data_IF_458653139536
#
_entry.id   IF_458653139536
#
_cell.length_a   1.000
_cell.length_b   1.000
_cell.length_c   1.000
_cell.angle_alpha   90.00
_cell.angle_beta   90.00
_cell.angle_gamma   90.00
#
_symmetry.space_group_name_H-M   'P 1'
#
loop_
_entity.id
_entity.type
_entity.pdbx_description
1 polymer ?
#
# COMPACT_ATOMS: atom_id res chain seq x y z
N UNK A 1 10.40 1.29 -8.63
CA UNK A 1 10.89 0.65 -7.00
C UNK A 1 11.30 -0.50 -6.74
N UNK A 2 9.49 -0.96 -6.79
CA UNK A 2 9.41 -2.91 -5.91
C UNK A 2 9.28 -3.80 -7.57
N UNK A 3 8.51 -2.85 -8.74
CA UNK A 3 8.62 -3.49 -9.86
C UNK A 3 9.60 -2.82 -11.04
N UNK A 4 9.76 -3.64 -11.60
CA UNK A 4 10.74 -3.01 -13.07
C UNK A 4 10.06 -2.23 -13.64
N UNK A 5 11.06 -1.19 -14.82
CA UNK A 5 10.26 -0.20 -15.01
C UNK A 5 11.27 0.34 -16.04
N UNK A 6 11.01 0.04 -17.10
CA UNK A 6 12.00 0.41 -18.41
C UNK A 6 11.58 1.28 -19.25
N UNK A 7 10.44 2.06 -19.58
CA UNK A 7 10.30 3.28 -20.38
C UNK A 7 9.28 4.43 -19.28
N UNK A 8 9.30 5.75 -20.21
CA UNK A 8 9.27 6.75 -19.31
C UNK A 8 7.33 6.87 -18.85
N UNK A 9 7.04 5.77 -20.37
CA UNK A 9 5.54 5.58 -19.92
C UNK A 9 5.44 4.70 -18.62
N UNK A 10 6.15 3.69 -18.38
CA UNK A 10 5.70 2.87 -17.70
C UNK A 10 6.51 3.61 -16.20
N UNK A 11 7.40 4.64 -15.84
CA UNK A 11 7.77 5.19 -15.14
C UNK A 11 6.45 6.62 -14.40
N UNK A 12 5.37 6.67 -15.56
CA UNK A 12 4.38 7.68 -15.51
C UNK A 12 3.05 7.12 -14.83
N UNK A 13 3.25 6.02 -15.28
CA UNK A 13 1.90 4.83 -14.34
C UNK A 13 2.10 4.40 -13.27
N UNK A 14 1.70 5.75 -12.22
CA UNK A 14 1.96 5.79 -11.01
C UNK A 14 0.68 4.70 -10.16
N UNK A 15 -0.40 4.93 -11.03
CA UNK A 15 -1.91 4.07 -10.03
C UNK A 15 -1.37 2.30 -10.92
N UNK A 16 -1.31 2.48 -12.43
CA UNK A 16 -1.46 0.98 -12.92
C UNK A 16 -2.71 0.97 -13.90
N UNK A 17 -2.44 0.22 -14.67
CA UNK A 17 -3.41 -0.01 -16.25
C UNK A 17 -3.34 1.14 -17.44
N UNK A 18 -2.18 1.32 -16.93
CA UNK A 18 -1.79 1.92 -18.32
C UNK A 18 -0.30 1.13 -18.91
N UNK A 19 0.54 2.24 -18.97
CA UNK A 19 1.92 1.35 -19.90
C UNK A 19 2.49 0.20 -18.75
N UNK A 20 2.05 0.24 -17.42
CA UNK A 20 2.90 -0.29 -16.40
C UNK A 20 2.72 -1.58 -16.06
N UNK A 21 3.22 -3.34 -16.10
CA UNK A 21 2.88 -4.19 -15.80
C UNK A 21 2.69 -4.25 -13.49
N UNK A 22 1.66 -4.58 -13.77
CA UNK A 22 1.47 -4.59 -12.23
C UNK A 22 1.06 -6.64 -11.73
N UNK A 23 0.34 -6.71 -10.41
CA UNK A 23 0.11 -7.97 -9.66
C UNK A 23 -1.38 -7.59 -9.39
N UNK A 24 -2.08 -8.18 -9.69
CA UNK A 24 -3.61 -8.30 -8.58
C UNK A 24 -3.58 -9.37 -7.69
N UNK A 25 -4.39 -8.42 -6.62
CA UNK A 25 -4.80 -9.38 -5.25
C UNK A 25 -6.28 -9.94 -5.57
N UNK A 26 -7.11 -10.89 -5.41
CA UNK A 26 -7.96 -11.54 -6.30
C UNK A 26 -8.84 -12.37 -4.76
N UNK A 27 -10.01 -11.97 -4.66
CA UNK A 27 -10.84 -13.02 -3.35
C UNK A 27 -11.99 -13.25 -3.96
N UNK A 28 -12.23 -14.62 -4.22
CA UNK A 28 -13.72 -14.48 -4.31
C UNK A 28 -14.65 -15.41 -3.15
N UNK A 29 -15.83 -15.77 -3.12
CA UNK A 29 -16.71 -16.13 -1.81
C UNK A 29 -16.14 -17.57 -1.71
N UNK A 30 -16.37 -18.66 -0.74
CA UNK A 30 -15.98 -19.64 -0.72
C UNK A 30 -16.91 -20.70 -1.11
N UNK A 31 -18.44 -20.60 -1.37
CA UNK A 31 -19.20 -21.07 -1.72
C UNK A 31 -19.34 -20.91 -3.51
N UNK A 32 -18.36 -19.70 -4.15
CA UNK A 32 -18.51 -19.55 -5.61
C UNK A 32 -18.40 -20.71 -6.52
N UNK A 33 -19.07 -20.74 -7.83
CA UNK A 33 -19.00 -22.06 -8.38
C UNK A 33 -17.30 -21.89 -9.13
N UNK A 34 -16.79 -22.79 -9.52
CA UNK A 34 -15.47 -22.85 -9.81
C UNK A 34 -15.44 -22.34 -11.13
N UNK A 35 -16.21 -21.98 -12.12
CA UNK A 35 -16.14 -21.62 -13.76
C UNK A 35 -16.37 -19.91 -12.94
N UNK A 36 -16.76 -19.21 -11.91
CA UNK A 36 -16.52 -18.45 -11.39
C UNK A 36 -14.76 -17.35 -11.70
N UNK A 37 -13.92 -18.01 -10.98
CA UNK A 37 -12.69 -17.85 -11.04
C UNK A 37 -12.57 -17.37 -11.90
N UNK A 38 -12.52 -18.07 -13.43
CA UNK A 38 -11.77 -18.40 -14.48
C UNK A 38 -12.22 -17.17 -15.12
N UNK A 39 -13.66 -17.24 -15.18
CA UNK A 39 -14.18 -15.64 -15.76
C UNK A 39 -14.09 -14.63 -14.82
N UNK A 40 -13.47 -14.34 -13.53
CA UNK A 40 -13.43 -13.28 -12.94
C UNK A 40 -11.96 -12.74 -13.41
N UNK A 41 -11.01 -13.96 -13.26
CA UNK A 41 -9.51 -13.51 -13.75
C UNK A 41 -9.14 -12.88 -15.27
N UNK A 42 -10.09 -13.39 -16.21
CA UNK A 42 -10.32 -12.88 -17.61
C UNK A 42 -10.69 -11.41 -17.43
N UNK A 43 -11.60 -11.31 -16.69
CA UNK A 43 -12.21 -9.92 -16.18
C UNK A 43 -10.99 -8.63 -15.85
N UNK A 44 -10.51 -9.55 -14.58
CA UNK A 44 -9.35 -9.01 -13.63
C UNK A 44 -8.50 -8.44 -14.43
N UNK A 45 -7.51 -9.24 -15.56
CA UNK A 45 -6.59 -9.02 -16.39
C UNK A 45 -6.93 -7.83 -17.73
N UNK A 46 -8.35 -8.00 -17.97
CA UNK A 46 -8.47 -6.91 -18.86
C UNK A 46 -8.69 -5.78 -18.48
N UNK A 47 -9.50 -5.56 -17.25
CA UNK A 47 -9.72 -4.03 -16.87
C UNK A 47 -8.56 -3.20 -15.69
N UNK A 48 -7.11 -3.74 -15.66
CA UNK A 48 -6.31 -4.06 -14.69
C UNK A 48 -4.82 -4.19 -16.09
N UNK A 49 -4.90 -4.40 -17.18
CA UNK A 49 -3.84 -4.50 -17.91
C UNK A 49 -2.74 -3.08 -17.86
N UNK A 50 -1.64 -3.83 -18.35
CA UNK A 50 -1.16 -4.99 -18.02
C UNK A 50 -1.06 -5.51 -16.73
N UNK A 51 -1.50 -6.79 -16.94
CA UNK A 51 -1.09 -7.99 -15.59
C UNK A 51 0.02 -8.62 -15.69
N UNK A 52 0.69 -8.64 -14.36
CA UNK A 52 2.00 -9.86 -14.18
C UNK A 52 1.00 -10.74 -14.19
N UNK A 53 0.12 -10.62 -12.76
CA UNK A 53 -0.17 -11.87 -12.58
C UNK A 53 -1.64 -11.69 -11.35
N UNK A 54 -2.38 -12.85 -10.79
CA UNK A 54 -3.26 -12.33 -10.43
C UNK A 54 -3.36 -13.41 -9.09
N UNK A 55 -2.95 -13.00 -7.88
CA UNK A 55 -2.99 -13.53 -6.79
C UNK A 55 -4.06 -13.89 -5.64
N UNK A 56 -4.51 -14.99 -5.77
CA UNK A 56 -6.06 -15.47 -5.14
C UNK A 56 -5.61 -15.72 -3.92
N UNK A 57 -6.66 -15.01 -2.80
CA UNK A 57 -6.49 -15.20 -1.22
C UNK A 57 -7.89 -15.28 -0.80
N UNK A 58 -8.41 -15.88 0.48
CA UNK A 58 -9.77 -15.06 0.82
C UNK A 58 -10.26 -13.84 0.97
N UNK A 59 -11.39 -14.09 1.10
CA UNK A 59 -11.87 -12.55 1.37
C UNK A 59 -11.20 -11.84 2.84
N UNK A 60 -11.19 -13.19 3.80
CA UNK A 60 -10.54 -12.27 5.18
C UNK A 60 -9.38 -11.73 4.99
N UNK A 61 -8.35 -12.44 4.49
CA UNK A 61 -6.71 -12.14 3.59
C UNK A 61 -7.10 -10.99 2.64
N UNK A 62 -7.86 -10.50 1.78
CA UNK A 62 -8.18 -9.58 0.90
C UNK A 62 -7.80 -8.22 2.37
N UNK A 63 -9.14 -8.40 2.93
CA UNK A 63 -9.41 -6.94 4.04
C UNK A 63 -8.24 -6.77 5.21
N UNK A 64 -7.00 -8.04 4.82
CA UNK A 64 -5.84 -7.64 5.62
C UNK A 64 -4.88 -7.13 4.89
N UNK A 65 -4.55 -7.19 3.91
CA UNK A 65 -4.05 -6.68 2.83
C UNK A 65 -4.71 -5.01 2.54
N UNK A 66 -5.94 -4.89 2.32
CA UNK A 66 -6.65 -3.74 2.43
C UNK A 66 -8.10 -3.55 3.18
N UNK A 67 -8.11 -2.62 4.52
CA UNK A 67 -7.29 -1.59 4.32
C UNK A 67 -6.23 -1.68 5.55
N UNK A 68 -5.77 -2.94 6.40
CA UNK A 68 -4.48 -3.14 7.27
C UNK A 68 -3.42 -3.01 6.95
N UNK A 69 -3.11 -3.87 5.78
CA UNK A 69 -1.13 -3.65 5.40
C UNK A 69 -1.72 -2.27 4.38
N UNK A 70 -1.90 -2.09 3.85
CA UNK A 70 -2.00 -0.96 2.49
C UNK A 70 -2.35 0.29 3.11
N UNK A 71 -3.39 0.60 3.64
CA UNK A 71 -4.09 2.06 3.96
C UNK A 71 -3.47 2.50 5.58
N UNK A 72 -3.56 1.39 6.48
CA UNK A 72 -3.33 1.91 7.59
C UNK A 72 -1.76 1.55 8.23
N UNK A 73 -0.95 1.21 7.42
CA UNK A 73 0.97 1.19 7.30
C UNK A 73 1.21 1.67 6.63
N UNK A 74 0.76 1.85 4.94
CA UNK A 74 1.72 1.82 3.74
C UNK A 74 1.16 3.63 3.71
N UNK A 75 0.13 3.46 3.58
CA UNK A 75 -0.23 5.02 3.57
C UNK A 75 -0.03 5.91 4.59
N UNK A 76 -0.17 5.31 5.43
CA UNK A 76 0.09 6.33 6.98
C UNK A 76 1.11 6.36 6.99
N UNK A 77 2.26 5.98 6.66
CA UNK A 77 4.02 5.76 6.38
C UNK A 77 4.23 6.83 5.51
N UNK A 78 3.39 6.69 4.31
CA UNK A 78 3.59 8.37 3.46
C UNK A 78 3.41 8.97 3.84
N UNK A 79 1.81 9.50 4.55
CA UNK A 79 1.12 10.80 4.59
C UNK A 79 2.56 11.20 6.38
N UNK A 80 2.89 10.51 6.70
CA UNK A 80 3.86 11.18 7.93
C UNK A 80 5.13 11.34 7.48
N UNK A 81 6.02 10.48 6.21
CA UNK A 81 6.99 11.23 5.77
C UNK A 81 7.19 12.76 5.12
N UNK A 82 6.06 12.94 4.97
CA UNK A 82 4.81 14.35 4.28
C UNK A 82 4.72 15.15 5.17
N UNK A 83 4.84 15.14 6.65
CA UNK A 83 4.57 16.07 7.82
C UNK A 83 5.99 16.43 8.67
N UNK A 84 6.86 14.79 8.31
CA UNK A 84 7.97 14.60 8.41
C UNK A 84 9.13 16.04 8.38
N UNK A 85 8.57 16.09 6.58
CA UNK A 85 8.81 17.34 5.82
C UNK A 85 8.62 18.55 5.96
N UNK A 86 7.56 18.48 6.37
CA UNK A 86 6.93 19.96 6.35
C UNK A 86 7.07 20.18 7.71
N UNK A 87 7.59 19.59 8.91
CA UNK A 87 8.53 20.11 10.29
C UNK A 87 9.42 20.08 9.77
N UNK A 88 10.62 19.31 9.32
CA UNK A 88 11.60 19.36 8.90
C UNK A 88 11.80 21.48 8.06
N UNK A 89 11.24 21.75 7.58
CA UNK A 89 11.33 23.47 6.99
C UNK A 89 10.34 24.08 8.12
N UNK A 90 9.22 24.02 8.74
CA UNK A 90 8.86 24.83 8.77
C UNK A 90 8.94 24.93 10.98
N UNK A 91 9.41 23.62 10.85
CA UNK A 91 10.18 23.99 12.58
C UNK A 91 11.40 24.26 13.00
N UNK A 92 12.39 23.36 12.17
CA UNK A 92 13.54 23.41 12.15
C UNK A 92 14.46 24.22 10.95
N UNK A 93 13.46 24.99 10.00
CA UNK A 93 14.06 26.12 8.99
C UNK A 93 14.94 25.61 7.96
N UNK A 94 14.93 24.51 7.87
CA UNK A 94 15.19 23.65 6.62
C UNK A 94 15.37 24.11 5.31
N UNK A 95 15.97 24.66 4.29
CA UNK A 95 15.40 25.03 2.97
C UNK A 95 14.92 24.01 2.43
N UNK A 96 13.18 24.22 1.96
CA UNK A 96 12.52 22.84 0.83
C UNK A 96 12.63 22.16 -0.08
N UNK A 97 14.12 23.19 -0.84
CA UNK A 97 14.82 21.75 -1.96
C UNK A 97 15.66 21.11 -1.19
N UNK A 98 15.85 21.35 -0.25
CA UNK A 98 17.33 20.41 0.47
C UNK A 98 16.85 19.59 1.05
N UNK A 99 15.82 19.90 2.24
CA UNK A 99 14.71 18.89 2.72
C UNK A 99 14.53 17.26 2.08
N UNK A 100 13.57 18.17 0.22
CA UNK A 100 12.75 17.54 -0.40
C UNK A 100 14.00 16.48 -1.22
N UNK A 101 15.48 17.04 -1.66
CA UNK A 101 16.10 16.03 -1.77
C UNK A 101 16.85 15.55 -1.21
N UNK A 102 17.07 15.60 0.28
CA UNK A 102 17.27 14.93 1.43
C UNK A 102 16.40 13.70 1.65
N UNK A 103 15.21 13.51 1.35
CA UNK A 103 14.08 13.37 1.63
C UNK A 103 14.16 11.90 0.47
N UNK A 104 13.92 12.56 -0.36
CA UNK A 104 13.20 11.75 -2.04
C UNK A 104 14.41 10.72 -2.02
N UNK A 105 15.40 11.42 -1.96
CA UNK A 105 16.62 10.14 -2.61
C UNK A 105 16.87 9.22 -0.93
N UNK A 106 16.52 9.56 -0.27
CA UNK A 106 16.99 8.42 1.08
C UNK A 106 15.87 7.70 1.13
N UNK A 107 14.24 8.11 1.24
CA UNK A 107 13.34 7.01 0.95
C UNK A 107 13.64 5.84 0.32
N UNK A 108 13.40 6.18 -0.94
CA UNK A 108 13.86 5.28 -1.93
C UNK A 108 14.49 3.85 -1.56
N UNK A 109 16.20 4.16 -1.09
CA UNK A 109 17.14 3.72 -0.27
C UNK A 109 16.76 2.91 0.96
N UNK A 110 16.02 3.80 2.01
CA UNK A 110 15.76 3.17 3.08
C UNK A 110 14.48 1.94 2.59
N UNK A 111 13.35 2.31 1.89
CA UNK A 111 12.27 1.39 1.57
C UNK A 111 13.09 -0.12 0.97
N UNK A 112 14.16 0.35 0.11
CA UNK A 112 14.64 -0.72 -1.01
C UNK A 112 15.31 -1.89 0.36
N UNK A 113 16.26 -0.93 1.20
CA UNK A 113 16.89 -1.88 2.07
C UNK A 113 15.90 -2.51 2.86
N UNK A 114 15.45 -2.33 3.57
CA UNK A 114 14.03 -2.73 4.35
C UNK A 114 13.13 -3.35 3.86
N UNK A 115 12.92 -3.28 2.46
CA UNK A 115 11.91 -4.34 2.14
C UNK A 115 12.44 -5.77 1.30
N UNK A 116 13.35 -4.76 0.53
CA UNK A 116 14.25 -6.15 -0.25
C UNK A 116 15.62 -6.47 -0.06
N UNK A 117 16.40 -6.23 1.29
CA UNK A 117 17.45 -6.42 1.78
C UNK A 117 18.87 -6.40 0.78
N UNK A 118 18.59 -5.04 0.01
CA UNK A 118 19.52 -5.08 -0.79
C UNK A 118 20.82 -4.85 -0.04
N UNK A 119 21.02 -3.95 0.90
CA UNK A 119 21.84 -3.66 1.92
C UNK A 119 21.54 -3.44 3.67
N UNK A 120 22.65 -3.69 4.38
CA UNK A 120 21.98 -3.81 5.38
C UNK A 120 22.09 -2.24 5.99
N UNK A 121 21.46 -1.29 6.94
CA UNK A 121 21.65 -0.59 7.50
C UNK A 121 23.22 -0.21 8.39
N UNK A 122 23.55 0.91 8.30
CA UNK A 122 24.54 1.14 9.50
C UNK A 122 24.31 1.08 10.77
N UNK A 123 25.05 1.18 11.44
CA UNK A 123 24.96 1.08 13.22
C UNK A 123 24.64 1.65 13.64
N UNK A 124 25.23 2.98 13.03
CA UNK A 124 24.53 4.29 13.49
C UNK A 124 22.87 4.62 13.01
N UNK A 125 22.67 4.15 12.02
CA UNK A 125 21.60 4.06 11.30
C UNK A 125 20.09 3.31 12.33
N UNK A 126 20.97 2.29 12.47
CA UNK A 126 19.82 1.29 12.99
C UNK A 126 19.56 1.63 14.58
N UNK A 127 20.55 2.19 15.12
CA UNK A 127 20.56 3.48 16.24
C UNK A 127 18.82 3.95 16.40
N UNK A 128 18.90 5.03 15.47
CA UNK A 128 18.51 5.97 15.24
C UNK A 128 16.85 5.50 14.38
N UNK A 129 16.83 4.22 13.58
CA UNK A 129 15.39 3.18 13.41
C UNK A 129 15.08 3.05 14.78
N UNK A 130 15.80 2.24 15.82
CA UNK A 130 15.19 2.11 17.06
C UNK A 130 14.65 3.49 17.75
N UNK A 131 15.35 4.45 18.14
CA UNK A 131 14.76 5.47 18.76
C UNK A 131 13.79 6.13 18.23
N UNK A 132 13.96 5.95 16.45
CA UNK A 132 12.45 6.19 15.91
C UNK A 132 11.26 5.39 16.29
N UNK A 133 11.30 4.46 16.27
CA UNK A 133 10.37 2.89 16.78
C UNK A 133 9.80 3.45 18.61
N UNK A 134 11.06 3.77 19.37
CA UNK A 134 10.55 3.81 20.94
C UNK A 134 9.62 4.96 20.58
N UNK A 135 9.78 6.00 20.07
CA UNK A 135 9.19 7.78 20.39
C UNK A 135 8.15 7.65 19.38
N UNK A 136 8.02 7.26 18.14
CA UNK A 136 6.86 7.68 17.05
C UNK A 136 5.89 6.51 17.51
N UNK A 137 5.97 5.33 17.77
CA UNK A 137 5.41 4.13 17.20
C UNK A 137 4.79 3.29 18.50
N UNK A 138 3.49 3.63 18.65
CA UNK A 138 2.86 2.15 19.54
C UNK A 138 3.32 1.50 19.78
N UNK A 139 3.96 1.23 21.45
CA UNK A 139 4.32 -0.01 21.71
C UNK A 139 3.41 -1.63 21.29
N UNK A 140 1.94 -1.08 21.35
CA UNK A 140 0.91 -2.05 20.57
C UNK A 140 0.06 -2.09 19.70
N UNK A 141 1.37 -1.37 18.32
CA UNK A 141 0.51 -1.55 17.28
C UNK A 141 0.23 -2.30 16.33
N UNK A 142 1.02 -3.73 16.40
CA UNK A 142 0.36 -4.54 15.88
C UNK A 142 -0.81 -5.33 16.10
N UNK A 143 -1.59 -4.74 17.57
CA UNK A 143 -3.03 -4.33 17.25
C UNK A 143 -4.17 -5.20 16.05
N UNK A 144 -3.37 -3.73 14.94
CA UNK A 144 -4.42 -3.45 13.71
C UNK A 144 -4.74 -5.11 12.87
N UNK A 145 -3.52 -5.80 13.39
CA UNK A 145 -4.18 -7.37 12.88
C UNK A 145 -5.20 -8.11 13.46
N UNK A 146 -5.74 -7.82 14.96
CA UNK A 146 -6.72 -8.61 15.31
C UNK A 146 -7.80 -8.35 14.55
N UNK A 147 -8.57 -9.27 14.82
CA UNK A 147 -9.88 -8.95 14.06
C UNK A 147 -11.13 -7.91 14.69
N UNK A 148 -11.39 -7.66 15.44
CA UNK A 148 -11.77 -6.64 16.51
C UNK A 148 -11.43 -5.49 16.01
N UNK A 149 -10.00 -5.14 15.44
CA UNK A 149 -9.86 -3.75 14.59
C UNK A 149 -9.77 -3.84 13.06
N UNK A 150 -9.89 -5.26 12.76
CA UNK A 150 -10.16 -5.35 11.53
C UNK A 150 -11.55 -4.76 11.15
N UNK A 151 -12.66 -5.23 11.85
CA UNK A 151 -13.84 -5.22 11.61
C UNK A 151 -14.18 -3.79 12.33
N UNK A 152 -14.02 -3.14 12.96
CA UNK A 152 -13.78 -1.39 13.18
C UNK A 152 -13.31 -0.45 12.32
N UNK A 153 -12.23 -0.50 11.67
CA UNK A 153 -11.57 0.32 10.34
C UNK A 153 -12.45 -0.67 9.31
N UNK A 154 -12.70 -1.45 8.76
CA UNK A 154 -13.65 -1.77 8.07
C UNK A 154 -15.00 -1.54 7.88
N UNK A 155 -15.78 -1.26 9.61
CA UNK A 155 -17.02 -0.70 9.50
C UNK A 155 -17.42 1.28 9.51
N UNK A 156 -16.07 1.69 9.81
CA UNK A 156 -15.69 2.77 9.34
C UNK A 156 -15.06 3.49 7.91
N UNK A 157 -14.75 2.71 7.19
CA UNK A 157 -14.60 2.68 5.42
C UNK A 157 -16.08 2.80 4.96
N UNK A 158 -17.09 1.44 5.39
CA UNK A 158 -18.21 1.15 5.08
C UNK A 158 -19.33 1.73 5.65
N UNK A 159 -19.18 3.28 5.91
CA UNK A 159 -20.54 3.96 5.72
C UNK A 159 -21.24 3.88 4.61
N UNK A 160 -20.96 2.77 3.47
CA UNK A 160 -21.54 2.70 2.26
C UNK A 160 -22.16 1.40 2.40
N UNK A 161 -23.56 2.03 1.31
CA UNK A 161 -24.95 1.28 1.21
C UNK A 161 -24.31 -0.06 1.11
N UNK A 162 -25.17 -0.85 1.02
CA UNK A 162 -25.21 -2.11 0.74
C UNK A 162 -26.59 -2.25 -0.46
N UNK A 163 -25.86 -1.69 -1.34
CA UNK A 163 -27.33 -2.07 -2.52
C UNK A 163 -26.19 -2.70 -4.18
N UNK A 164 -25.31 -3.24 -4.03
CA UNK A 164 -24.38 -3.59 -5.42
C UNK A 164 -23.53 -5.00 -4.38
N UNK A 165 -23.85 -6.27 -4.24
CA UNK A 165 -23.15 -7.19 -3.82
C UNK A 165 -22.45 -7.42 -5.74
N UNK A 166 -21.31 -6.96 -6.04
CA UNK A 166 -20.64 -8.02 -6.71
C UNK A 166 -19.84 -9.17 -5.99
N UNK A 167 -19.69 -10.48 -6.88
CA UNK A 167 -19.31 -11.29 -6.21
C UNK A 167 -17.93 -11.66 -6.09
N UNK A 168 -17.49 -10.44 -6.10
CA UNK A 168 -15.76 -10.57 -6.69
C UNK A 168 -15.09 -9.27 -6.28
N UNK A 169 -14.42 -9.07 -5.36
CA UNK A 169 -13.13 -8.09 -4.78
C UNK A 169 -11.77 -8.04 -5.09
N UNK A 170 -11.42 -6.80 -5.69
CA UNK A 170 -10.22 -6.42 -5.81
C UNK A 170 -9.50 -5.52 -4.98
N UNK A 171 -8.22 -5.52 -4.49
CA UNK A 171 -7.51 -4.15 -3.49
C UNK A 171 -7.74 -3.25 -3.70
N UNK A 172 -7.82 -2.91 -5.65
CA UNK A 172 -8.06 -1.60 -6.25
C UNK A 172 -9.32 -1.00 -6.20
N UNK A 173 -10.19 -1.78 -6.17
CA UNK A 173 -11.63 -0.82 -6.05
C UNK A 173 -11.48 0.02 -4.53
N UNK A 174 -10.72 -0.33 -3.96
CA UNK A 174 -11.35 0.35 -2.20
C UNK A 174 -10.60 1.74 -2.37
N UNK A 175 -9.24 1.82 -3.07
CA UNK A 175 -8.42 3.09 -3.01
C UNK A 175 -8.88 4.14 -3.79
N UNK A 176 -9.86 3.95 -5.14
CA UNK A 176 -10.23 4.91 -5.86
C UNK A 176 -11.57 5.83 -5.58
N UNK A 177 -11.77 6.14 -3.76
CA UNK A 177 -13.22 6.72 -3.46
C UNK A 177 -12.20 8.09 -3.36
N UNK A 178 -11.67 8.89 -4.17
CA UNK A 178 -11.17 9.99 -4.10
C UNK A 178 -11.75 10.87 -5.17
N UNK A 179 -12.62 11.72 -5.04
CA UNK A 179 -13.62 12.61 -5.93
C UNK A 179 -12.07 13.65 -6.95
N UNK A 180 -12.65 13.28 -7.95
CA UNK A 180 -12.22 14.07 -9.19
C UNK A 180 -13.20 15.12 -9.36
#
# INVERSE_FOLDING_TARGET
MFLERTTKEEWADTFGGQGAPQNVVAAIDEDAPAATRDAAEATIRTIYAPVIDVHWVTVKQLAILEPTLVETVACMIGTLLNEALHETVHTAGVPEEAAKAMLFGHVQIALTNALRGSNPFSEACEIAIQYGKDTIIKDDWKKIFDDSELDGVIARCSSWTPSSARRFITTREMAVHGNY
#
